data_IF_990071380847
#
_entry.id   IF_990071380847
#
_cell.length_a   1.000
_cell.length_b   1.000
_cell.length_c   1.000
_cell.angle_alpha   90.00
_cell.angle_beta   90.00
_cell.angle_gamma   90.00
#
_symmetry.space_group_name_H-M   'P 1'
#
loop_
_entity.id
_entity.type
_entity.pdbx_description
1 polymer ?
#
# COMPACT_ATOMS: atom_id res chain seq x y z
N UNK A 1 -36.10 44.36 8.49
CA UNK A 1 -35.96 42.94 7.64
C UNK A 1 -34.35 43.48 6.85
N UNK A 2 -33.70 43.81 7.72
CA UNK A 2 -32.41 42.25 7.34
C UNK A 2 -31.21 41.85 8.08
N UNK A 3 -31.61 41.36 9.49
CA UNK A 3 -30.45 40.69 10.24
C UNK A 3 -30.94 39.76 10.18
N UNK A 4 -30.56 38.74 9.11
CA UNK A 4 -29.91 37.33 9.43
C UNK A 4 -28.74 37.21 8.79
N UNK A 5 -28.21 37.11 10.00
CA UNK A 5 -26.94 35.69 10.44
C UNK A 5 -25.91 35.17 9.35
N UNK A 6 -25.18 36.47 9.26
CA UNK A 6 -23.71 35.86 8.90
C UNK A 6 -23.58 34.62 9.77
N UNK A 7 -23.96 33.17 9.29
CA UNK A 7 -23.36 32.13 10.43
C UNK A 7 -22.06 32.03 9.99
N UNK A 8 -21.26 32.35 10.82
CA UNK A 8 -19.41 32.58 10.79
C UNK A 8 -19.59 30.73 10.47
N UNK A 9 -18.94 29.50 10.10
CA UNK A 9 -18.71 28.81 10.21
C UNK A 9 -17.49 28.16 10.78
N UNK A 10 -17.40 28.51 11.61
CA UNK A 10 -16.11 28.16 12.57
C UNK A 10 -15.69 26.85 12.11
N UNK A 11 -14.54 26.62 11.39
CA UNK A 11 -14.29 24.95 11.13
C UNK A 11 -13.52 24.62 12.83
N UNK A 12 -14.72 23.38 12.77
CA UNK A 12 -14.12 22.84 14.17
C UNK A 12 -13.11 21.29 13.74
N UNK A 13 -12.05 21.53 13.99
CA UNK A 13 -11.07 21.09 13.67
C UNK A 13 -10.77 19.59 14.61
N UNK A 14 -11.37 18.64 14.10
CA UNK A 14 -11.33 17.20 15.03
C UNK A 14 -9.71 16.63 15.51
N UNK A 15 -8.74 17.01 16.26
CA UNK A 15 -7.59 16.30 16.04
C UNK A 15 -7.45 15.37 15.95
N UNK A 16 -6.48 14.27 15.19
CA UNK A 16 -5.70 13.39 14.76
C UNK A 16 -6.02 12.30 16.34
N UNK A 17 -6.31 10.96 16.03
CA UNK A 17 -5.82 10.63 17.14
C UNK A 17 -4.35 10.12 17.81
N UNK A 18 -3.66 10.56 18.87
CA UNK A 18 -2.73 10.04 19.11
C UNK A 18 -2.24 8.49 18.87
N UNK A 19 -1.32 8.22 19.04
CA UNK A 19 -0.76 6.99 18.79
C UNK A 19 -1.32 5.61 19.81
N UNK A 20 -1.15 6.34 21.11
CA UNK A 20 -2.15 5.71 21.99
C UNK A 20 -3.44 5.46 22.09
N UNK A 21 -4.20 6.28 21.66
CA UNK A 21 -5.42 6.39 21.20
C UNK A 21 -5.75 5.65 20.82
N UNK A 22 -5.16 5.18 18.91
CA UNK A 22 -5.56 4.77 18.29
C UNK A 22 -5.35 3.04 19.38
N UNK A 23 -4.39 2.84 19.58
CA UNK A 23 -4.15 1.39 20.33
C UNK A 23 -5.46 1.13 21.29
N UNK A 24 -5.79 2.14 22.38
CA UNK A 24 -6.92 1.75 23.13
C UNK A 24 -8.19 1.88 22.10
N UNK A 25 -8.62 2.58 20.88
CA UNK A 25 -9.28 2.43 20.19
C UNK A 25 -9.64 1.42 19.69
N UNK A 26 -8.60 0.54 18.81
CA UNK A 26 -8.61 -0.42 18.33
C UNK A 26 -8.93 -2.08 19.22
N UNK A 27 -8.24 -2.00 20.87
CA UNK A 27 -8.96 -2.65 21.73
C UNK A 27 -10.10 -2.63 22.24
N UNK A 28 -10.83 -1.25 22.05
CA UNK A 28 -12.23 -1.59 22.19
C UNK A 28 -13.16 -1.62 21.02
N UNK A 29 -12.87 -1.47 19.94
CA UNK A 29 -13.27 -2.05 18.57
C UNK A 29 -13.21 -3.53 19.12
N UNK A 30 -12.70 -4.12 19.18
CA UNK A 30 -12.23 -5.71 19.79
C UNK A 30 -13.25 -6.37 20.79
N UNK A 31 -13.19 -5.37 21.73
CA UNK A 31 -14.26 -5.74 22.50
C UNK A 31 -15.51 -5.32 22.30
N UNK A 32 -16.29 -4.37 21.07
CA UNK A 32 -17.48 -4.16 20.78
C UNK A 32 -17.55 -5.39 19.81
N UNK A 33 -16.72 -5.68 19.25
CA UNK A 33 -17.04 -7.16 18.25
C UNK A 33 -17.64 -8.28 19.21
N UNK A 34 -17.24 -8.20 20.46
CA UNK A 34 -17.54 -9.86 21.12
C UNK A 34 -18.81 -9.33 22.19
N UNK A 35 -19.34 -7.77 22.45
CA UNK A 35 -20.46 -7.63 23.57
C UNK A 35 -21.40 -6.80 22.60
N UNK A 36 -23.10 -7.12 23.05
CA UNK A 36 -23.67 -6.28 22.74
C UNK A 36 -23.83 -4.64 22.84
N UNK A 37 -24.32 -3.88 21.90
CA UNK A 37 -24.39 -2.44 22.06
C UNK A 37 -24.91 -1.77 23.51
N UNK A 38 -25.19 -2.69 24.11
CA UNK A 38 -25.86 -2.27 25.64
C UNK A 38 -24.66 -2.92 26.71
N UNK A 39 -24.13 -3.94 26.40
CA UNK A 39 -22.77 -4.52 27.10
C UNK A 39 -21.41 -3.24 27.21
N UNK A 40 -21.48 -2.88 25.72
CA UNK A 40 -20.17 -2.41 25.46
C UNK A 40 -20.36 -0.74 25.68
N UNK A 41 -21.86 -0.17 26.08
CA UNK A 41 -22.26 1.39 26.76
C UNK A 41 -21.78 0.83 27.87
N UNK A 42 -22.61 0.07 28.71
CA UNK A 42 -21.91 -0.28 30.63
C UNK A 42 -20.16 -0.49 30.17
N UNK A 43 -19.55 -1.26 29.19
CA UNK A 43 -18.24 -1.37 29.62
C UNK A 43 -17.37 0.36 29.39
N UNK A 44 -17.95 1.12 28.47
CA UNK A 44 -17.19 2.38 28.19
C UNK A 44 -17.74 2.97 29.55
N UNK A 45 -18.70 3.46 29.67
CA UNK A 45 -19.04 4.01 31.36
C UNK A 45 -18.06 3.28 32.67
N UNK A 46 -17.75 2.46 32.69
CA UNK A 46 -16.83 1.85 33.30
C UNK A 46 -15.55 2.18 33.47
N UNK A 47 -15.03 2.53 32.06
CA UNK A 47 -13.71 3.07 31.62
C UNK A 47 -13.24 4.21 31.75
N UNK A 48 -14.51 5.19 31.81
CA UNK A 48 -14.57 6.46 31.72
C UNK A 48 -14.69 6.99 33.34
N UNK A 49 -15.74 5.92 34.17
CA UNK A 49 -15.81 6.37 36.05
C UNK A 49 -14.41 5.49 36.55
N UNK A 50 -13.25 4.95 36.35
CA UNK A 50 -11.85 4.86 36.70
C UNK A 50 -11.20 5.82 36.02
N UNK A 51 -11.30 6.42 35.24
CA UNK A 51 -10.78 7.28 34.59
C UNK A 51 -9.07 6.83 33.84
N UNK A 52 -9.21 5.62 33.02
CA UNK A 52 -8.16 4.99 32.62
C UNK A 52 -8.34 5.56 31.03
N UNK A 53 -8.49 6.73 30.50
CA UNK A 53 -8.38 6.90 29.66
C UNK A 53 -7.28 8.72 29.59
N UNK A 54 -7.18 8.74 31.31
CA UNK A 54 -6.42 9.76 31.12
C UNK A 54 -4.90 10.15 31.64
N UNK A 55 -4.32 8.54 31.72
CA UNK A 55 -3.05 8.56 31.80
C UNK A 55 -2.73 9.09 30.09
N UNK A 56 -0.90 8.80 30.36
CA UNK A 56 -0.37 9.35 29.43
C UNK A 56 0.22 8.35 28.09
N UNK A 57 0.19 7.04 28.91
CA UNK A 57 0.40 5.84 28.18
C UNK A 57 -0.76 4.74 27.59
N UNK A 58 -0.47 4.34 26.99
CA UNK A 58 -1.98 3.08 26.18
C UNK A 58 -2.55 2.32 27.44
N UNK A 59 -3.79 2.01 27.55
CA UNK A 59 -4.49 1.25 29.00
C UNK A 59 -3.49 -0.15 28.74
N UNK A 60 -3.04 -0.82 30.15
CA UNK A 60 -2.66 -2.04 29.71
C UNK A 60 -3.52 -3.13 29.00
N UNK A 61 -2.92 -4.06 28.32
CA UNK A 61 -3.88 -4.87 27.75
C UNK A 61 -4.72 -5.82 28.70
N UNK A 62 -3.99 -6.15 29.55
CA UNK A 62 -4.47 -7.34 30.69
C UNK A 62 -5.87 -6.23 31.74
N UNK A 63 -5.53 -5.31 31.52
CA UNK A 63 -6.42 -3.98 32.40
C UNK A 63 -7.74 -4.42 31.81
N UNK A 64 -7.79 -4.22 30.43
CA UNK A 64 -9.03 -4.11 29.39
C UNK A 64 -9.68 -6.09 29.34
N UNK A 65 -8.59 -6.79 29.20
CA UNK A 65 -9.21 -7.73 29.51
C UNK A 65 -10.16 -8.09 30.42
N UNK A 66 -9.56 -7.91 31.95
CA UNK A 66 -10.19 -8.34 32.90
C UNK A 66 -11.49 -7.34 33.02
N UNK A 67 -11.35 -6.23 32.55
CA UNK A 67 -12.58 -5.43 32.54
C UNK A 67 -13.50 -5.86 31.91
N UNK A 68 -13.21 -6.23 30.94
CA UNK A 68 -14.19 -6.65 29.62
C UNK A 68 -14.59 -7.93 29.57
N UNK A 69 -14.13 -8.56 30.65
CA UNK A 69 -15.02 -10.02 30.17
C UNK A 69 -16.09 -10.12 31.24
N UNK A 70 -16.49 -9.16 32.44
CA UNK A 70 -17.57 -8.89 32.44
C UNK A 70 -18.80 -8.61 31.90
N UNK A 71 -18.09 -8.22 30.53
CA UNK A 71 -19.58 -7.49 29.53
C UNK A 71 -19.38 -8.75 28.56
N UNK A 72 -18.91 -10.12 28.64
CA UNK A 72 -18.73 -10.37 27.17
C UNK A 72 -19.47 -11.96 28.06
N UNK A 73 -20.17 -12.42 26.97
CA UNK A 73 -20.96 -13.55 27.28
C UNK A 73 -20.17 -14.98 27.33
N UNK A 74 -20.06 -15.88 28.44
CA UNK A 74 -19.26 -17.28 28.04
C UNK A 74 -18.64 -17.63 27.21
N UNK A 75 -19.66 -17.99 26.31
CA UNK A 75 -19.63 -18.65 24.31
C UNK A 75 -18.61 -17.99 23.86
N UNK A 76 -18.39 -16.19 24.06
CA UNK A 76 -17.53 -15.47 23.45
C UNK A 76 -15.98 -15.26 24.03
N UNK A 77 -15.87 -15.77 25.37
CA UNK A 77 -14.60 -15.34 26.48
C UNK A 77 -13.72 -15.80 25.38
N UNK A 78 -13.32 -17.41 24.74
CA UNK A 78 -12.11 -18.05 24.62
C UNK A 78 -11.53 -17.20 23.21
N UNK A 79 -12.69 -16.99 22.05
CA UNK A 79 -12.64 -15.81 20.86
C UNK A 79 -12.39 -14.39 21.14
N UNK A 80 -12.54 -14.27 21.83
CA UNK A 80 -12.39 -12.79 22.24
C UNK A 80 -11.05 -12.78 23.52
N UNK A 81 -10.31 -13.63 24.08
CA UNK A 81 -8.91 -13.67 24.25
C UNK A 81 -8.27 -14.02 23.20
N UNK A 82 -8.26 -14.93 22.63
CA UNK A 82 -7.45 -15.19 21.47
C UNK A 82 -7.33 -14.08 20.08
N UNK A 83 -8.38 -13.32 20.27
CA UNK A 83 -8.75 -12.03 19.12
C UNK A 83 -7.67 -10.97 19.77
N UNK A 84 -7.88 -10.81 21.33
CA UNK A 84 -7.16 -9.51 21.88
C UNK A 84 -5.76 -9.25 21.61
N UNK A 85 -5.08 -11.15 22.03
CA UNK A 85 -3.91 -11.44 22.52
C UNK A 85 -3.00 -11.22 20.76
N UNK A 86 -3.90 -11.50 19.30
CA UNK A 86 -3.39 -11.13 18.26
C UNK A 86 -3.40 -9.50 17.99
N UNK A 87 -4.19 -8.64 18.49
CA UNK A 87 -4.28 -7.53 18.45
C UNK A 87 -3.56 -6.71 18.91
N UNK A 88 -3.09 -7.38 19.91
CA UNK A 88 -1.76 -6.35 21.06
C UNK A 88 -0.43 -6.96 20.88
N UNK A 89 -0.20 -7.67 20.56
CA UNK A 89 0.63 -7.77 19.12
C UNK A 89 0.95 -7.75 18.02
N UNK A 90 0.13 -6.74 17.50
CA UNK A 90 -0.05 -5.47 16.44
C UNK A 90 -0.24 -4.04 16.14
N UNK A 91 -1.20 -3.74 17.74
CA UNK A 91 -1.53 -3.23 17.64
C UNK A 91 -0.75 -1.37 17.51
N UNK A 92 0.55 -1.87 18.36
CA UNK A 92 1.58 -0.74 17.66
C UNK A 92 2.10 0.12 16.44
N UNK A 93 1.97 -1.20 15.53
CA UNK A 93 2.44 -0.95 14.36
C UNK A 93 1.22 -0.43 13.73
N UNK A 94 0.06 -0.88 13.69
CA UNK A 94 -1.09 -0.30 13.43
C UNK A 94 -1.33 1.00 14.02
N UNK A 95 -0.92 1.55 14.79
CA UNK A 95 -1.25 2.56 15.21
C UNK A 95 -0.16 3.60 14.75
N UNK A 96 0.59 3.02 15.06
CA UNK A 96 1.87 4.21 13.93
C UNK A 96 1.95 4.15 12.52
N UNK A 97 1.69 3.49 12.03
CA UNK A 97 0.95 3.49 10.76
C UNK A 97 -0.19 4.13 10.26
N UNK A 98 -1.24 4.06 10.80
CA UNK A 98 -2.66 4.67 10.35
C UNK A 98 -2.26 6.10 10.87
N UNK A 99 -1.77 6.99 11.59
CA UNK A 99 -1.40 7.95 11.40
C UNK A 99 -2.74 8.63 12.46
N UNK A 100 -2.96 8.24 13.51
CA UNK A 100 -4.66 9.02 13.94
C UNK A 100 -5.73 8.85 13.15
N UNK A 101 -5.89 8.32 12.01
CA UNK A 101 -7.25 7.63 11.07
C UNK A 101 -7.95 6.53 11.93
N UNK A 102 -9.11 6.82 12.47
CA UNK A 102 -9.61 5.83 13.09
C UNK A 102 -10.95 5.12 12.34
N UNK A 103 -10.84 5.39 10.95
CA UNK A 103 -12.10 4.76 10.19
C UNK A 103 -10.83 3.93 9.47
N UNK A 104 -9.42 4.55 9.22
CA UNK A 104 -8.45 3.22 8.73
C UNK A 104 -8.20 1.91 10.08
N UNK A 105 -7.96 2.76 11.20
CA UNK A 105 -8.31 1.70 12.30
C UNK A 105 -9.49 0.75 12.17
N UNK A 106 -10.73 0.91 12.43
CA UNK A 106 -11.83 0.33 11.69
C UNK A 106 -12.23 -0.90 11.17
N UNK A 107 -11.31 -0.36 9.62
CA UNK A 107 -11.17 -1.07 8.40
C UNK A 107 -10.01 -1.94 7.97
N UNK A 108 -9.03 -1.80 9.40
CA UNK A 108 -8.30 -2.74 9.33
C UNK A 108 -8.81 -4.19 10.07
N UNK A 109 -9.16 -3.59 11.19
CA UNK A 109 -9.99 -4.60 12.28
C UNK A 109 -11.09 -5.41 11.59
N UNK A 110 -12.05 -4.69 10.87
CA UNK A 110 -13.09 -4.89 10.33
C UNK A 110 -12.23 -6.05 9.06
N UNK A 111 -11.63 -6.27 8.24
CA UNK A 111 -10.47 -6.74 7.17
C UNK A 111 -10.34 -7.97 8.16
N UNK A 112 -9.13 -8.04 9.33
CA UNK A 112 -8.91 -9.18 9.65
C UNK A 112 -9.67 -9.77 10.31
N UNK A 113 -11.08 -9.76 10.67
CA UNK A 113 -12.33 -10.32 11.33
C UNK A 113 -12.91 -11.08 10.36
N UNK A 114 -13.24 -10.70 8.80
CA UNK A 114 -13.52 -11.15 7.86
C UNK A 114 -12.51 -12.10 7.70
N UNK A 115 -11.57 -11.55 7.22
CA UNK A 115 -10.39 -12.97 6.91
C UNK A 115 -9.86 -14.15 8.05
N UNK A 116 -10.31 -13.83 8.98
CA UNK A 116 -10.51 -14.95 10.67
C UNK A 116 -11.41 -15.87 9.72
N UNK A 117 -12.75 -15.18 9.99
CA UNK A 117 -14.25 -16.02 9.77
C UNK A 117 -13.53 -16.95 8.05
N UNK A 118 -13.18 -15.69 7.66
CA UNK A 118 -12.91 -16.88 6.00
C UNK A 118 -12.18 -17.92 6.08
N UNK A 119 -11.13 -17.80 7.02
CA UNK A 119 -10.10 -18.68 7.52
C UNK A 119 -10.75 -20.21 7.73
N UNK A 120 -11.43 -19.89 9.35
CA UNK A 120 -11.93 -20.84 9.85
C UNK A 120 -13.07 -21.62 8.29
N UNK A 121 -14.01 -20.88 8.18
CA UNK A 121 -14.69 -21.60 7.39
C UNK A 121 -13.70 -22.81 5.78
N UNK A 122 -12.85 -21.91 5.39
CA UNK A 122 -12.12 -22.84 4.11
C UNK A 122 -11.21 -23.59 4.88
N UNK A 123 -10.41 -23.34 6.16
CA UNK A 123 -9.31 -23.87 6.69
C UNK A 123 -9.85 -25.11 8.12
N UNK A 124 -10.68 -25.02 8.59
CA UNK A 124 -11.10 -25.34 9.97
C UNK A 124 -10.86 -24.26 10.98
N UNK A 125 -11.21 -25.45 12.21
CA UNK A 125 -10.66 -24.67 13.75
C UNK A 125 -9.73 -25.10 14.36
N UNK A 126 -9.35 -26.70 13.51
CA UNK A 126 -8.81 -27.67 14.34
C UNK A 126 -7.33 -28.05 13.86
N UNK A 127 -7.38 -29.36 12.99
CA UNK A 127 -6.09 -30.07 12.49
C UNK A 127 -5.50 -29.25 10.98
N UNK A 128 -4.60 -28.08 10.94
CA UNK A 128 -4.56 -27.64 9.54
C UNK A 128 -4.92 -26.11 9.59
N UNK A 129 -5.80 -25.40 10.85
CA UNK A 129 -6.57 -23.96 10.57
C UNK A 129 -5.02 -23.42 10.42
N UNK A 130 -5.05 -22.14 9.84
CA UNK A 130 -4.39 -21.33 9.88
C UNK A 130 -4.24 -20.13 11.37
N UNK A 131 -2.51 -20.04 11.17
CA UNK A 131 -2.73 -18.99 12.30
C UNK A 131 -2.71 -17.77 12.89
N UNK A 132 -3.93 -17.40 13.55
CA UNK A 132 -4.58 -15.54 12.90
C UNK A 132 -3.48 -14.67 13.22
N UNK A 133 -2.57 -15.32 14.00
CA UNK A 133 -1.13 -14.16 14.34
C UNK A 133 -0.30 -13.83 13.09
N UNK A 134 -0.17 -15.00 12.48
CA UNK A 134 1.00 -15.00 10.88
C UNK A 134 -0.13 -14.22 9.80
N UNK A 135 -1.64 -14.51 9.50
CA UNK A 135 -2.90 -13.79 9.33
C UNK A 135 -2.46 -11.91 9.72
N UNK A 136 -3.08 -11.94 10.64
CA UNK A 136 -2.72 -10.51 11.18
C UNK A 136 -1.81 -9.64 10.88
N UNK A 137 -0.18 -10.48 10.70
CA UNK A 137 0.67 -10.38 10.46
C UNK A 137 1.43 -9.70 9.21
N UNK A 138 0.56 -10.46 8.18
CA UNK A 138 0.49 -10.27 6.52
C UNK A 138 -0.49 -8.85 5.96
N UNK A 139 -1.60 -9.07 6.76
CA UNK A 139 -2.65 -7.91 6.57
C UNK A 139 -1.84 -6.32 6.98
N UNK A 140 -1.20 -6.73 8.37
CA UNK A 140 -0.53 -5.20 8.29
C UNK A 140 0.81 -4.73 7.25
N UNK A 141 1.49 -5.72 6.83
CA UNK A 141 2.43 -5.61 5.72
C UNK A 141 1.71 -4.80 4.46
N UNK A 142 0.60 -5.95 4.11
CA UNK A 142 -0.21 -5.30 2.55
C UNK A 142 -0.59 -3.99 2.98
N UNK A 143 -1.13 -3.21 4.28
CA UNK A 143 -1.38 -1.79 4.60
C UNK A 143 0.38 -0.54 4.80
N UNK A 144 1.04 -1.29 5.64
CA UNK A 144 2.55 -0.88 5.49
C UNK A 144 2.90 -0.38 3.92
N UNK A 145 2.92 -1.83 3.39
CA UNK A 145 3.96 -1.47 1.92
C UNK A 145 3.12 -2.53 1.15
N UNK A 146 2.32 -2.53 -0.19
CA UNK A 146 1.45 -3.54 -0.72
C UNK A 146 2.44 -3.92 -1.63
N UNK A 147 3.26 -3.69 -2.02
CA UNK A 147 3.98 -4.10 -2.96
C UNK A 147 5.53 -4.49 -2.49
N UNK A 148 5.81 -4.84 -0.98
CA UNK A 148 6.41 -5.38 0.08
C UNK A 148 5.70 -6.86 -0.19
N UNK A 149 4.38 -6.60 -0.16
CA UNK A 149 3.57 -7.93 0.44
C UNK A 149 3.23 -8.70 -0.70
N UNK A 150 3.45 -8.07 -1.83
CA UNK A 150 3.19 -8.50 -3.16
C UNK A 150 4.57 -9.32 -3.45
N UNK A 151 5.80 -9.14 -3.41
CA UNK A 151 7.08 -9.17 -2.97
C UNK A 151 7.35 -10.81 -2.76
N UNK A 152 7.00 -10.75 -1.02
CA UNK A 152 6.70 -11.92 -0.45
C UNK A 152 6.11 -13.13 -1.01
N UNK A 153 4.87 -13.06 -1.53
CA UNK A 153 4.25 -13.56 -2.45
C UNK A 153 5.25 -14.13 -3.18
N UNK A 154 5.82 -13.88 -4.16
CA UNK A 154 6.40 -13.80 -5.26
C UNK A 154 7.37 -14.77 -4.00
N UNK A 155 8.06 -14.65 -3.11
CA UNK A 155 9.23 -15.45 -2.58
C UNK A 155 8.81 -16.58 -2.07
N UNK A 156 7.36 -16.51 -1.53
CA UNK A 156 6.64 -18.02 -1.11
C UNK A 156 6.06 -18.77 -1.94
N UNK A 157 6.02 -18.47 -3.49
CA UNK A 157 6.00 -19.45 -4.39
C UNK A 157 7.16 -20.31 -4.63
N UNK A 158 8.49 -19.98 -4.18
CA UNK A 158 9.52 -20.59 -4.34
C UNK A 158 9.74 -21.52 -2.95
N UNK A 159 8.70 -21.56 -1.92
CA UNK A 159 9.14 -22.12 -0.46
C UNK A 159 9.21 -23.86 -0.97
N UNK A 160 10.04 -24.15 -0.06
CA UNK A 160 10.50 -25.74 -0.38
C UNK A 160 10.15 -25.87 0.88
N UNK A 161 11.38 -25.80 2.14
CA UNK A 161 11.31 -26.20 3.59
C UNK A 161 11.14 -24.96 4.13
N UNK A 162 11.93 -23.72 3.64
CA UNK A 162 11.79 -22.53 4.11
C UNK A 162 11.85 -21.53 2.98
N UNK A 163 11.40 -19.97 3.40
CA UNK A 163 11.83 -19.09 2.29
C UNK A 163 12.83 -18.69 2.09
N UNK A 164 13.65 -19.22 1.74
CA UNK A 164 15.24 -18.72 1.76
C UNK A 164 15.57 -16.97 0.79
N UNK A 165 14.52 -16.58 0.39
CA UNK A 165 14.50 -15.03 0.16
C UNK A 165 14.27 -14.16 1.55
N UNK A 166 13.06 -14.37 2.08
CA UNK A 166 12.67 -13.68 3.03
C UNK A 166 14.10 -14.11 3.92
N UNK A 167 14.69 -15.37 4.57
CA UNK A 167 15.78 -15.27 5.10
C UNK A 167 16.87 -14.62 4.87
N UNK A 168 17.14 -14.92 4.10
CA UNK A 168 18.39 -13.57 3.27
C UNK A 168 17.71 -11.96 3.61
N UNK A 169 16.82 -11.86 3.57
CA UNK A 169 16.22 -10.30 3.77
C UNK A 169 16.79 -10.15 5.39
N UNK A 170 16.17 -11.30 6.55
CA UNK A 170 16.63 -10.98 7.68
C UNK A 170 17.88 -10.53 7.88
N UNK A 171 19.19 -11.77 7.45
CA UNK A 171 20.31 -11.76 7.68
C UNK A 171 21.11 -10.31 6.99
N UNK A 172 20.06 -9.77 5.89
CA UNK A 172 20.54 -8.46 5.34
C UNK A 172 20.09 -7.23 6.35
N UNK A 173 19.16 -7.51 6.97
CA UNK A 173 18.62 -6.58 8.12
C UNK A 173 20.07 -6.32 9.58
N UNK A 174 19.50 -7.66 9.34
CA UNK A 174 21.33 -7.81 11.12
C UNK A 174 22.24 -7.18 10.42
N UNK A 175 22.76 -7.28 9.37
CA UNK A 175 23.94 -6.61 8.97
C UNK A 175 23.87 -5.03 8.25
N UNK A 176 24.01 -4.22 8.90
CA UNK A 176 23.60 -3.06 8.44
C UNK A 176 24.56 -2.14 7.57
N UNK A 177 25.81 -2.69 7.51
CA UNK A 177 27.27 -2.96 6.60
C UNK A 177 26.85 -3.53 4.91
N UNK A 178 25.77 -4.29 5.04
CA UNK A 178 25.19 -5.13 3.71
C UNK A 178 24.53 -4.47 2.74
N UNK A 179 24.82 -3.40 2.09
CA UNK A 179 24.34 -2.52 0.78
C UNK A 179 23.55 -3.31 -0.16
N UNK A 180 22.54 -4.35 0.34
CA UNK A 180 22.02 -4.76 -0.88
C UNK A 180 21.06 -4.00 -1.57
N UNK A 181 21.06 -3.76 -2.77
CA UNK A 181 20.17 -2.88 -3.52
C UNK A 181 18.42 -3.50 -3.19
N UNK A 182 18.72 -4.88 -3.59
CA UNK A 182 17.61 -5.85 -3.68
C UNK A 182 16.23 -5.58 -2.49
N UNK A 183 17.17 -5.23 -1.01
CA UNK A 183 16.99 -5.50 0.32
C UNK A 183 16.24 -3.74 0.54
N UNK A 184 16.81 -3.23 -0.01
CA UNK A 184 17.00 -1.34 0.51
C UNK A 184 15.40 -1.22 0.82
N UNK A 185 14.41 -1.25 -0.15
CA UNK A 185 13.30 -1.47 0.67
C UNK A 185 12.31 -1.86 2.18
N UNK A 186 12.91 -3.11 2.61
CA UNK A 186 12.77 -3.75 3.48
C UNK A 186 13.50 -3.25 5.01
N UNK A 187 14.48 -2.47 4.70
CA UNK A 187 15.39 -1.98 5.67
C UNK A 187 15.06 -0.52 6.05
N UNK A 188 13.83 -0.34 6.31
CA UNK A 188 12.84 0.82 6.63
C UNK A 188 12.66 0.90 7.85
N UNK A 189 12.48 1.85 8.73
CA UNK A 189 12.47 1.66 10.45
C UNK A 189 10.71 0.99 10.54
N UNK A 190 9.73 1.12 9.81
CA UNK A 190 8.56 0.72 10.19
C UNK A 190 8.29 -0.32 9.31
N UNK A 191 9.25 -1.07 8.71
CA UNK A 191 9.23 -2.52 8.33
C UNK A 191 10.30 -3.23 9.06
N UNK A 192 11.32 -2.82 9.34
CA UNK A 192 12.06 -3.03 10.74
C UNK A 192 11.35 -3.97 11.95
N UNK A 193 10.76 -2.90 12.39
CA UNK A 193 9.29 -3.30 13.35
C UNK A 193 8.44 -4.19 12.81
N UNK A 194 8.01 -4.18 12.03
CA UNK A 194 7.06 -5.35 11.83
C UNK A 194 7.65 -6.68 11.30
N UNK A 195 9.08 -6.41 10.47
CA UNK A 195 9.98 -7.83 11.07
C UNK A 195 9.96 -8.43 12.13
N UNK A 196 10.32 -7.71 13.34
CA UNK A 196 10.46 -8.21 14.78
C UNK A 196 9.16 -8.40 15.36
N UNK A 197 8.32 -8.05 15.34
CA UNK A 197 7.13 -8.54 15.74
C UNK A 197 6.58 -9.97 15.77
N UNK A 198 5.66 -9.95 16.07
CA UNK A 198 5.48 -11.35 16.61
C UNK A 198 4.37 -12.15 15.49
N UNK A 199 4.17 -13.36 14.77
CA UNK A 199 5.70 -14.20 14.74
C UNK A 199 6.75 -13.88 13.85
N UNK A 200 8.11 -13.94 14.72
CA UNK A 200 8.98 -13.28 13.92
C UNK A 200 9.26 -14.88 12.85
N UNK A 201 9.28 -15.95 12.73
CA UNK A 201 10.06 -17.11 11.81
C UNK A 201 9.27 -17.07 10.51
N UNK A 202 8.57 -16.41 9.95
CA UNK A 202 7.67 -16.68 9.00
C UNK A 202 8.59 -17.57 7.58
N UNK A 203 9.78 -17.30 7.69
CA UNK A 203 10.54 -17.90 6.68
C UNK A 203 10.27 -19.80 6.79
N UNK A 204 9.90 -20.04 8.00
CA UNK A 204 9.76 -21.27 8.30
C UNK A 204 8.16 -22.07 7.78
N UNK A 205 7.10 -20.97 7.53
CA UNK A 205 5.66 -21.35 7.92
C UNK A 205 5.27 -21.21 5.65
N UNK A 206 4.90 -21.78 5.61
CA UNK A 206 4.27 -21.63 4.24
C UNK A 206 2.73 -20.86 4.19
N UNK A 207 2.84 -20.20 3.35
CA UNK A 207 2.27 -18.64 2.97
C UNK A 207 0.75 -19.30 2.14
N UNK A 208 0.94 -19.97 1.58
CA UNK A 208 0.26 -19.84 0.17
C UNK A 208 -1.20 -19.81 0.61
N UNK A 209 -1.54 -20.57 1.62
CA UNK A 209 -3.29 -20.45 2.46
C UNK A 209 -3.79 -19.17 2.86
N UNK A 210 -2.41 -18.31 3.26
CA UNK A 210 -2.89 -16.78 3.92
C UNK A 210 -2.75 -15.70 2.27
N UNK A 211 -2.36 -15.96 1.50
CA UNK A 211 -2.37 -15.43 0.61
C UNK A 211 -3.38 -15.87 -0.81
N UNK A 212 -3.57 -17.13 -0.07
CA UNK A 212 -5.06 -17.41 -0.83
C UNK A 212 -6.60 -16.60 -0.80
N UNK A 213 -6.30 -16.46 1.15
CA UNK A 213 -7.64 -15.76 1.58
C UNK A 213 -7.20 -14.02 0.90
N UNK A 214 -6.02 -13.81 0.60
CA UNK A 214 -5.73 -11.99 0.07
C UNK A 214 -5.72 -11.70 -1.30
N UNK A 215 -5.98 -12.87 -1.85
CA UNK A 215 -5.77 -13.17 -3.46
C UNK A 215 -6.16 -11.78 -4.37
N UNK A 216 -7.22 -10.61 -3.42
CA UNK A 216 -7.73 -9.50 -4.13
C UNK A 216 -6.86 -8.30 -4.27
N UNK A 217 -5.44 -8.64 -3.59
CA UNK A 217 -4.74 -7.46 -2.74
C UNK A 217 -3.53 -8.28 -3.54
N UNK A 218 -3.08 -9.76 -3.99
CA UNK A 218 -2.11 -9.87 -4.95
C UNK A 218 -1.70 -9.39 -6.38
N UNK A 219 -2.67 -8.46 -6.66
CA UNK A 219 -3.39 -8.12 -7.98
C UNK A 219 -2.58 -6.77 -7.36
N UNK A 220 -1.19 -6.65 -8.23
CA UNK A 220 0.00 -5.39 -8.73
C UNK A 220 -1.26 -4.50 -8.72
N UNK A 221 -1.41 -3.31 -8.12
CA UNK A 221 -2.70 -2.26 -8.39
C UNK A 221 -2.64 -2.11 -9.93
N UNK A 222 -3.41 -2.57 -10.30
CA UNK A 222 -4.94 -2.52 -10.68
C UNK A 222 -5.36 -1.30 -10.39
N UNK A 223 -5.12 -0.20 -10.74
CA UNK A 223 -5.67 1.21 -10.58
C UNK A 223 -7.25 1.00 -10.62
N UNK A 224 -7.79 1.00 -9.36
CA UNK A 224 -9.48 0.54 -9.16
C UNK A 224 -9.86 1.94 -10.12
N UNK A 225 -10.16 1.70 -11.09
CA UNK A 225 -10.49 2.32 -12.29
C UNK A 225 -12.36 3.06 -11.32
N UNK A 226 -12.80 2.13 -10.73
CA UNK A 226 -14.85 2.59 -9.84
C UNK A 226 -13.86 4.17 -9.19
N UNK A 227 -12.82 4.10 -8.95
CA UNK A 227 -12.27 5.81 -8.12
C UNK A 227 -11.71 6.66 -8.98
N UNK A 228 -11.48 6.44 -10.07
CA UNK A 228 -11.49 7.45 -11.31
C UNK A 228 -12.73 8.52 -11.45
N UNK A 229 -12.58 9.65 -11.68
CA UNK A 229 -13.59 10.96 -11.96
C UNK A 229 -13.78 10.11 -13.47
N UNK A 230 -15.04 10.80 -14.18
CA UNK A 230 -15.60 10.48 -15.25
C UNK A 230 -14.51 11.44 -15.76
N UNK A 231 -14.07 12.60 -15.50
CA UNK A 231 -13.03 13.20 -16.83
C UNK A 231 -11.72 12.22 -16.61
N UNK A 232 -11.29 11.74 -15.36
CA UNK A 232 -9.91 10.93 -15.22
C UNK A 232 -10.29 9.61 -16.47
N UNK A 233 -11.77 9.01 -16.88
CA UNK A 233 -11.85 7.91 -17.53
C UNK A 233 -11.82 8.19 -18.60
N UNK A 234 -12.76 9.28 -19.13
CA UNK A 234 -12.58 10.05 -20.71
C UNK A 234 -10.90 10.25 -21.09
N UNK A 235 -10.41 10.84 -20.49
CA UNK A 235 -8.90 11.16 -20.92
C UNK A 235 -8.09 10.03 -20.80
N UNK A 236 -8.14 8.60 -20.17
CA UNK A 236 -7.53 7.33 -20.27
C UNK A 236 -8.14 6.71 -21.70
N UNK A 237 -9.44 6.54 -21.81
CA UNK A 237 -10.03 6.44 -23.20
C UNK A 237 -9.39 6.70 -24.09
N UNK A 238 -8.87 8.45 -24.22
CA UNK A 238 -8.85 8.88 -25.65
C UNK A 238 -7.41 8.80 -25.61
N UNK A 239 -6.26 8.15 -24.19
CA UNK A 239 -5.06 7.94 -24.50
C UNK A 239 -5.15 6.76 -25.59
N UNK A 240 -5.85 5.63 -24.69
CA UNK A 240 -6.14 4.27 -25.66
C UNK A 240 -6.24 4.45 -27.04
N UNK A 241 -7.27 5.14 -27.54
CA UNK A 241 -7.53 5.78 -29.30
C UNK A 241 -6.70 6.61 -29.60
N UNK A 242 -5.76 7.19 -28.83
CA UNK A 242 -4.76 8.15 -29.05
C UNK A 242 -4.55 7.92 -31.04
N UNK A 243 -4.78 9.29 -31.65
CA UNK A 243 -3.64 9.33 -33.16
C UNK A 243 -2.75 10.29 -32.60
N UNK A 244 -1.79 10.59 -33.36
CA UNK A 244 -0.48 11.48 -33.24
C UNK A 244 -1.21 12.98 -32.95
N UNK A 245 -2.45 13.13 -34.22
CA UNK A 245 -2.45 14.41 -33.79
C UNK A 245 -3.81 15.04 -33.28
N UNK A 246 -4.25 14.09 -32.42
CA UNK A 246 -4.91 13.79 -31.25
C UNK A 246 -4.58 14.34 -29.64
N UNK A 247 -2.94 14.12 -30.10
CA UNK A 247 -2.06 14.09 -28.60
C UNK A 247 -2.11 15.53 -27.65
N UNK A 248 -2.10 16.66 -28.94
CA UNK A 248 -2.28 18.36 -28.45
C UNK A 248 -3.20 18.36 -27.06
N UNK A 249 -4.40 18.12 -27.81
CA UNK A 249 -5.80 18.28 -27.11
C UNK A 249 -5.76 17.26 -25.90
N UNK A 250 -5.89 15.67 -25.74
CA UNK A 250 -5.44 14.82 -24.66
C UNK A 250 -4.07 15.55 -23.78
N UNK A 251 -3.32 16.22 -23.93
CA UNK A 251 -2.54 17.24 -23.04
C UNK A 251 -3.29 18.16 -22.20
N UNK A 252 -4.09 18.81 -22.91
CA UNK A 252 -4.86 20.10 -21.83
C UNK A 252 -5.87 19.52 -21.70
N UNK A 253 -6.68 18.15 -21.90
CA UNK A 253 -7.60 17.68 -21.21
C UNK A 253 -6.98 17.32 -20.03
N UNK A 254 -5.91 16.26 -19.68
CA UNK A 254 -5.43 15.87 -18.31
C UNK A 254 -4.65 17.15 -17.69
N UNK A 255 -4.21 18.34 -18.54
CA UNK A 255 -3.63 19.62 -17.65
C UNK A 255 -5.02 20.04 -17.08
N UNK A 256 -6.53 20.28 -17.23
CA UNK A 256 -7.50 19.99 -16.62
C UNK A 256 -8.31 19.63 -15.78
N UNK A 257 -6.95 18.35 -14.96
CA UNK A 257 -7.86 17.26 -14.25
C UNK A 257 -7.49 18.19 -12.88
N UNK A 258 -7.93 18.00 -11.84
CA UNK A 258 -7.04 18.14 -10.55
C UNK A 258 -6.01 17.17 -10.32
N UNK A 259 -5.26 17.61 -9.24
CA UNK A 259 -3.48 16.60 -9.40
C UNK A 259 -3.69 15.32 -8.61
N UNK A 260 -5.26 15.05 -7.95
CA UNK A 260 -5.08 13.65 -7.76
C UNK A 260 -5.91 12.62 -8.90
N UNK A 261 -6.69 13.36 -9.77
CA UNK A 261 -6.97 12.61 -11.06
C UNK A 261 -5.88 12.49 -11.73
N UNK A 262 -5.15 13.55 -12.26
CA UNK A 262 -4.02 13.69 -12.94
C UNK A 262 -3.23 12.36 -12.26
N UNK A 263 -2.69 12.26 -11.15
CA UNK A 263 -1.81 11.02 -10.42
C UNK A 263 -2.51 9.50 -10.86
N UNK A 264 -3.43 9.71 -10.59
CA UNK A 264 -4.43 8.41 -11.14
C UNK A 264 -4.17 8.19 -12.41
N UNK A 265 -4.59 8.92 -13.48
CA UNK A 265 -4.20 8.94 -15.23
C UNK A 265 -2.42 8.21 -15.26
N UNK A 266 -1.67 9.05 -14.39
CA UNK A 266 -0.39 8.40 -14.83
C UNK A 266 -0.07 6.96 -13.75
N UNK A 267 -1.08 6.62 -13.20
CA UNK A 267 -0.78 5.41 -12.30
C UNK A 267 -1.30 4.00 -12.97
N UNK A 268 -2.35 4.32 -14.24
CA UNK A 268 -3.07 3.58 -14.78
C UNK A 268 -1.53 3.45 -16.05
N UNK A 269 -1.31 4.64 -16.80
CA UNK A 269 -0.27 4.56 -18.14
C UNK A 269 0.82 3.87 -17.82
N UNK A 270 1.46 3.84 -16.37
CA UNK A 270 2.68 4.11 -16.23
C UNK A 270 2.97 2.45 -16.33
N UNK A 271 2.14 1.46 -15.57
CA UNK A 271 1.76 -0.08 -15.81
C UNK A 271 1.97 -0.48 -17.26
N UNK A 272 1.48 -0.47 -18.37
CA UNK A 272 0.78 0.51 -19.86
C UNK A 272 2.52 0.64 -20.46
N UNK A 273 2.88 1.33 -19.66
CA UNK A 273 4.24 1.66 -20.59
C UNK A 273 5.40 0.96 -20.36
N UNK A 274 5.70 0.23 -19.03
CA UNK A 274 6.01 -0.83 -18.75
C UNK A 274 6.39 -2.45 -20.03
N UNK A 275 4.74 -2.64 -20.28
CA UNK A 275 4.49 -3.54 -20.76
C UNK A 275 4.79 -3.29 -22.37
N UNK A 276 5.05 -2.10 -22.93
CA UNK A 276 4.97 -1.44 -24.41
C UNK A 276 3.38 -1.39 -25.02
N UNK A 277 2.54 -1.39 -23.97
CA UNK A 277 1.46 -1.73 -24.77
C UNK A 277 1.10 0.06 -25.27
N UNK A 278 1.97 0.78 -24.42
CA UNK A 278 1.73 2.55 -25.28
C UNK A 278 2.93 2.93 -26.60
N UNK A 279 2.25 3.57 -27.04
CA UNK A 279 3.36 4.06 -27.86
C UNK A 279 4.27 5.55 -27.90
N UNK A 280 5.27 5.36 -28.79
CA UNK A 280 6.41 6.24 -27.79
C UNK A 280 5.80 8.06 -27.69
N UNK A 281 5.27 7.95 -29.52
CA UNK A 281 4.95 9.21 -28.84
C UNK A 281 3.64 9.64 -27.85
N UNK A 282 3.17 9.16 -28.01
CA UNK A 282 2.12 9.04 -26.47
C UNK A 282 3.12 9.70 -25.04
N UNK A 283 4.25 8.65 -24.76
CA UNK A 283 5.08 8.39 -23.97
C UNK A 283 5.96 10.20 -23.92
N UNK A 284 6.21 10.40 -25.37
CA UNK A 284 6.86 11.63 -25.18
C UNK A 284 5.79 12.64 -25.07
N UNK A 285 4.73 12.83 -25.65
CA UNK A 285 4.24 14.28 -25.62
C UNK A 285 3.61 13.79 -23.88
N UNK A 286 3.33 12.51 -22.99
CA UNK A 286 3.22 12.86 -21.73
C UNK A 286 4.60 13.63 -20.56
N UNK A 287 5.57 13.09 -21.34
CA UNK A 287 6.83 13.40 -20.86
C UNK A 287 7.43 14.84 -20.70
N UNK A 288 7.23 15.07 -22.00
CA UNK A 288 7.31 16.70 -22.41
C UNK A 288 6.80 17.92 -21.32
N UNK A 289 5.11 17.36 -21.62
CA UNK A 289 4.26 18.36 -20.82
C UNK A 289 4.22 18.55 -19.26
N UNK A 290 4.50 17.15 -18.83
CA UNK A 290 4.08 17.09 -17.52
C UNK A 290 5.64 16.66 -16.79
N UNK A 291 6.08 17.64 -16.11
CA UNK A 291 7.49 17.54 -15.59
C UNK A 291 7.23 16.62 -14.16
N UNK A 292 6.32 17.30 -13.25
CA UNK A 292 5.98 16.53 -12.36
C UNK A 292 5.92 14.24 -12.12
N UNK A 293 5.70 14.41 -13.30
CA UNK A 293 5.52 12.54 -13.64
C UNK A 293 6.88 12.00 -14.08
N UNK A 294 7.61 13.04 -14.87
CA UNK A 294 8.85 12.57 -15.31
C UNK A 294 9.43 11.38 -14.56
N UNK A 295 9.73 11.30 -13.87
CA UNK A 295 10.05 10.29 -12.61
C UNK A 295 9.59 9.21 -12.78
N UNK A 296 8.18 8.96 -12.72
CA UNK A 296 7.20 7.98 -12.66
C UNK A 296 7.51 7.08 -14.52
N UNK A 297 7.17 8.15 -15.47
CA UNK A 297 7.62 7.70 -16.62
C UNK A 297 9.05 7.32 -16.84
N UNK A 298 10.21 7.64 -16.49
CA UNK A 298 11.29 7.28 -16.62
C UNK A 298 11.59 5.67 -15.66
N UNK A 299 10.51 5.48 -14.47
CA UNK A 299 11.41 4.32 -13.74
C UNK A 299 9.87 3.13 -14.15
N UNK A 300 8.88 3.38 -14.87
CA UNK A 300 8.18 3.23 -16.08
C UNK A 300 9.15 2.57 -17.15
N UNK A 301 9.89 3.21 -17.86
CA UNK A 301 10.58 2.83 -18.63
C UNK A 301 11.82 1.92 -18.43
N UNK A 302 12.38 2.08 -17.67
CA UNK A 302 13.79 1.14 -16.83
C UNK A 302 13.81 -0.23 -17.20
N UNK A 303 11.84 -0.52 -16.77
CA UNK A 303 11.36 -2.00 -16.96
C UNK A 303 10.96 -2.52 -17.95
N UNK A 304 10.76 -1.40 -19.41
CA UNK A 304 10.12 -1.40 -20.32
C UNK A 304 10.54 -3.02 -21.21
N UNK A 305 9.61 -3.67 -21.55
CA UNK A 305 9.58 -5.40 -22.03
C UNK A 305 10.07 -5.37 -23.64
N UNK A 306 9.96 -4.33 -24.31
CA UNK A 306 10.10 -4.50 -25.27
C UNK A 306 11.52 -3.45 -26.12
N UNK A 307 11.91 -4.60 -27.21
CA UNK A 307 13.18 -3.76 -27.87
C UNK A 307 12.66 -2.70 -28.31
N UNK A 308 13.63 -1.57 -28.32
CA UNK A 308 13.83 -0.22 -28.55
C UNK A 308 14.51 -0.05 -30.60
N UNK A 309 13.56 0.61 -30.95
CA UNK A 309 13.91 0.77 -32.82
C UNK A 309 13.97 2.01 -33.18
N UNK A 310 14.39 2.37 -34.22
CA UNK A 310 14.74 3.37 -34.62
C UNK A 310 13.71 4.34 -34.77
N UNK A 311 12.45 3.71 -34.96
CA UNK A 311 11.10 4.60 -35.08
C UNK A 311 11.01 5.43 -33.65
N UNK A 312 11.21 5.25 -32.80
CA UNK A 312 11.11 5.80 -31.49
C UNK A 312 12.45 6.78 -31.45
N UNK A 313 13.48 6.83 -31.80
CA UNK A 313 14.39 7.59 -31.92
C UNK A 313 14.18 9.31 -31.82
N UNK A 314 13.22 9.85 -32.75
CA UNK A 314 12.51 11.36 -32.87
C UNK A 314 11.52 11.63 -31.66
N UNK A 315 11.13 10.75 -30.84
CA UNK A 315 10.75 11.09 -29.56
C UNK A 315 11.42 11.01 -28.35
N UNK A 316 12.06 9.71 -28.75
CA UNK A 316 13.30 10.00 -27.42
C UNK A 316 14.53 11.37 -27.70
N UNK A 317 14.39 11.83 -28.49
CA UNK A 317 15.60 13.11 -29.32
C UNK A 317 14.63 14.55 -28.55
N UNK A 318 13.31 14.39 -28.24
CA UNK A 318 12.62 15.28 -27.87
C UNK A 318 11.80 15.22 -26.37
N UNK A 319 12.18 14.07 -25.72
CA UNK A 319 11.63 14.01 -24.28
C UNK A 319 13.50 14.16 -23.55
N UNK A 320 14.47 13.93 -24.20
CA UNK A 320 16.06 14.27 -23.80
C UNK A 320 16.23 16.30 -24.04
N UNK A 321 15.45 16.36 -25.03
CA UNK A 321 15.63 17.78 -24.99
C UNK A 321 14.92 18.53 -24.03
N UNK A 322 13.40 17.90 -23.24
CA UNK A 322 12.59 18.23 -22.11
C UNK A 322 13.80 18.07 -20.57
N UNK A 323 14.27 17.45 -21.00
CA UNK A 323 15.01 16.67 -19.62
C UNK A 323 16.14 15.62 -19.93
N UNK A 324 17.19 16.43 -20.10
CA UNK A 324 18.61 16.45 -20.51
C UNK A 324 19.39 14.52 -19.51
N UNK A 325 19.40 14.99 -18.23
CA UNK A 325 20.03 14.58 -16.82
C UNK A 325 18.72 12.95 -17.21
N UNK A 326 17.43 13.05 -16.50
CA UNK A 326 16.53 11.89 -16.71
C UNK A 326 16.96 10.82 -18.27
N UNK A 327 17.10 11.47 -18.91
CA UNK A 327 16.69 10.84 -20.43
C UNK A 327 18.22 9.92 -21.08
N UNK A 328 19.28 10.70 -20.39
CA UNK A 328 20.66 10.11 -20.51
C UNK A 328 21.19 8.99 -19.51
N UNK A 329 20.36 8.86 -18.47
CA UNK A 329 20.65 7.97 -17.29
C UNK A 329 19.68 6.72 -17.55
N UNK A 330 18.71 6.80 -18.27
CA UNK A 330 17.84 6.11 -18.65
C UNK A 330 18.22 5.50 -19.96
N UNK A 331 18.84 6.36 -20.98
CA UNK A 331 19.66 5.46 -22.02
C UNK A 331 20.94 4.68 -21.31
N UNK A 332 21.67 4.86 -20.49
CA UNK A 332 22.91 3.88 -19.92
C UNK A 332 22.12 2.87 -19.63
N UNK A 333 20.91 2.96 -18.34
CA UNK A 333 20.06 1.92 -18.04
C UNK A 333 20.26 1.12 -19.00
N UNK A 334 19.27 1.43 -20.39
CA UNK A 334 18.96 0.57 -21.41
C UNK A 334 20.08 -0.11 -22.11
N UNK A 335 21.32 0.95 -22.22
CA UNK A 335 22.14 -0.18 -22.68
C UNK A 335 22.60 -1.51 -21.95
N UNK A 336 22.71 -0.79 -20.54
CA UNK A 336 23.33 -2.24 -19.76
C UNK A 336 22.33 -3.29 -19.47
N UNK A 337 20.60 -3.13 -19.83
CA UNK A 337 20.22 -4.04 -19.93
C UNK A 337 19.75 -4.65 -21.67
N UNK A 338 20.19 -4.50 -22.42
CA UNK A 338 20.75 -4.77 -23.83
C UNK A 338 19.49 -5.05 -24.59
N UNK A 339 18.16 -3.50 -24.21
CA UNK A 339 16.88 -3.47 -24.87
C UNK A 339 17.43 -2.35 -25.76
N UNK A 340 18.33 -1.35 -25.66
CA UNK A 340 18.67 -0.94 -26.71
C UNK A 340 20.35 -0.67 -27.08
N UNK A 341 20.20 -0.71 -28.69
CA UNK A 341 21.27 -0.64 -29.14
C UNK A 341 22.37 0.03 -28.73
N UNK A 342 23.93 0.29 -29.03
CA UNK A 342 25.14 1.49 -28.80
C UNK A 342 24.60 1.94 -29.73
N UNK A 343 24.39 1.90 -31.47
CA UNK A 343 24.02 2.49 -32.76
C UNK A 343 22.90 3.76 -32.46
N UNK A 344 21.54 2.59 -31.98
CA UNK A 344 20.84 3.85 -31.54
C UNK A 344 20.69 4.87 -30.87
N UNK A 345 21.38 4.81 -29.45
CA UNK A 345 21.91 5.52 -28.86
C UNK A 345 22.79 7.09 -29.26
N UNK A 346 23.82 6.20 -29.85
CA UNK A 346 24.45 6.98 -30.96
C UNK A 346 23.56 8.01 -31.61
N UNK A 347 22.40 7.55 -32.36
CA UNK A 347 21.54 8.66 -32.91
C UNK A 347 20.87 9.23 -32.20
N UNK A 348 20.30 8.71 -30.92
CA UNK A 348 19.50 9.32 -30.36
C UNK A 348 20.60 11.08 -29.95
N UNK A 349 21.64 10.84 -29.65
CA UNK A 349 22.54 11.39 -29.25
C UNK A 349 23.25 12.31 -30.19
N UNK A 350 22.99 12.61 -31.15
CA UNK A 350 23.49 13.09 -32.46
C UNK A 350 22.45 14.39 -32.47
N UNK A 351 23.24 15.39 -32.01
CA UNK A 351 22.55 16.83 -32.52
C UNK A 351 22.11 17.02 -34.12
N UNK A 352 20.60 17.36 -33.69
CA UNK A 352 20.25 18.10 -35.13
C UNK A 352 20.92 18.73 -36.09
N UNK A 353 21.34 18.60 -37.17
CA UNK A 353 21.68 19.77 -37.63
C UNK A 353 20.40 20.36 -38.16
#
# INVERSE_FOLDING_TARGET
KEYIEKIIQLPIYIPELSSKDIENYLMFLVVQEYCPKEQFKAFLEKIKKEKLLISDDAIDVQKIKEKAMEFIGDENKRKFEETVDVIAGIKAIVAGNLKGNPRQTKRFLNTYITKKKLAELYFGTDEGALDTRVLAKLLVLQKLDNDLFIQLNEWNKRFTTENEEFKAMLECIESPDNENEKFKAWNVPSIIKWVESEPKHLEKIRLDRYFYLTRESLKKADVDISTLSAAAKDVLEHIGRAARGLMPQIVEKIAALNAVDQSKVFEVVTPKIKKGEIEFYIIRSLFVNFEAYRDKICNALEGYSKKITLGSVPAIREMRAADLKKVDDLLATWEKSGILEKKIIEEIKKEGK
#
